data_IF_125855542799
#
_entry.id   IF_125855542799
#
_cell.length_a   1.000
_cell.length_b   1.000
_cell.length_c   1.000
_cell.angle_alpha   90.00
_cell.angle_beta   90.00
_cell.angle_gamma   90.00
#
_symmetry.space_group_name_H-M   'P 1'
#
loop_
_entity.id
_entity.type
_entity.pdbx_description
1 polymer ?
#
# COMPACT_ATOMS: atom_id res chain seq x y z
N UNK A 1 -15.81 20.18 13.32
CA UNK A 1 -14.23 20.09 13.78
C UNK A 1 -13.73 18.75 12.98
N UNK A 2 -12.79 18.83 12.32
CA UNK A 2 -11.81 17.91 11.57
C UNK A 2 -11.16 17.80 12.68
N UNK A 3 -11.22 16.34 13.45
CA UNK A 3 -9.94 16.35 14.52
C UNK A 3 -8.66 15.94 13.44
N UNK A 4 -7.89 16.28 13.29
CA UNK A 4 -7.24 16.03 12.75
C UNK A 4 -5.60 15.11 13.28
N UNK A 5 -6.29 13.58 13.60
CA UNK A 5 -5.46 12.45 14.42
C UNK A 5 -4.30 12.72 13.59
N UNK A 6 -3.37 13.30 14.78
CA UNK A 6 -1.90 13.18 14.60
C UNK A 6 -1.01 12.16 14.54
N UNK A 7 -0.38 11.45 13.17
CA UNK A 7 -0.09 10.39 13.33
C UNK A 7 1.11 10.59 14.47
N UNK A 8 1.34 9.46 14.99
CA UNK A 8 2.20 8.76 16.54
C UNK A 8 3.20 8.11 15.90
N UNK A 9 4.48 8.47 15.82
CA UNK A 9 5.63 7.46 15.65
C UNK A 9 5.77 6.17 16.56
N UNK A 10 6.60 5.59 15.80
CA UNK A 10 6.34 4.18 16.69
C UNK A 10 4.51 3.64 17.20
N UNK A 11 3.73 3.89 16.67
CA UNK A 11 2.60 3.56 16.50
C UNK A 11 2.04 3.79 15.43
N UNK A 12 1.68 4.72 14.82
CA UNK A 12 0.88 4.59 13.37
C UNK A 12 2.10 4.45 12.56
N UNK A 13 2.90 4.59 12.15
CA UNK A 13 4.08 4.51 11.24
C UNK A 13 5.71 4.35 12.11
N UNK A 14 6.44 4.11 11.37
CA UNK A 14 8.06 3.91 11.34
C UNK A 14 8.88 4.50 10.33
N UNK A 15 9.97 4.92 10.19
CA UNK A 15 10.80 4.80 9.47
C UNK A 15 11.79 3.66 9.21
N UNK A 16 11.94 3.07 8.28
CA UNK A 16 12.72 2.31 8.35
C UNK A 16 13.86 2.92 8.07
N UNK A 17 15.43 1.76 7.60
CA UNK A 17 16.70 2.28 7.35
C UNK A 17 16.58 3.02 6.28
N UNK A 18 15.83 2.57 5.25
CA UNK A 18 16.17 3.27 4.01
C UNK A 18 15.83 3.86 3.84
N UNK A 19 15.24 5.02 5.21
CA UNK A 19 14.74 6.43 5.26
C UNK A 19 12.64 6.44 4.70
N UNK A 20 11.92 5.31 4.06
CA UNK A 20 11.38 4.85 3.73
C UNK A 20 10.12 5.17 5.13
N UNK A 21 8.96 5.57 4.99
CA UNK A 21 7.53 5.99 5.84
C UNK A 21 6.79 4.88 5.78
N UNK A 22 6.70 3.35 6.36
CA UNK A 22 6.48 2.57 6.62
C UNK A 22 4.66 2.53 8.01
N UNK A 23 3.56 2.40 6.89
CA UNK A 23 2.55 2.73 8.17
C UNK A 23 2.33 1.44 8.94
N UNK A 24 2.19 1.23 10.29
CA UNK A 24 1.97 -0.19 10.75
C UNK A 24 0.04 -0.56 10.78
N UNK A 25 -0.69 -2.09 11.20
CA UNK A 25 -1.66 -2.27 11.07
C UNK A 25 -2.68 -1.67 11.73
N UNK A 26 -2.19 -0.65 12.71
CA UNK A 26 -3.12 0.12 13.55
C UNK A 26 -3.45 0.97 12.80
N UNK A 27 -2.72 2.03 12.34
CA UNK A 27 -3.22 3.15 11.34
C UNK A 27 -4.29 2.63 10.01
N UNK A 28 -3.54 1.47 9.57
CA UNK A 28 -4.77 1.00 8.73
C UNK A 28 -6.16 0.60 8.92
N UNK A 29 -6.12 0.03 10.38
CA UNK A 29 -7.22 -0.19 10.99
C UNK A 29 -8.10 1.33 11.21
N UNK A 30 -7.55 2.24 12.22
CA UNK A 30 -8.13 3.41 12.52
C UNK A 30 -8.28 4.38 10.94
N UNK A 31 -8.09 4.01 9.80
CA UNK A 31 -8.25 4.74 8.61
C UNK A 31 -9.91 4.21 8.02
N UNK A 32 -9.98 2.86 8.83
CA UNK A 32 -11.46 2.14 7.90
C UNK A 32 -11.95 1.62 6.97
N UNK A 33 -10.45 1.93 6.06
CA UNK A 33 -10.77 1.31 4.90
C UNK A 33 -9.41 0.83 3.99
N UNK A 34 -9.61 -0.28 2.97
CA UNK A 34 -8.36 -0.38 2.15
C UNK A 34 -8.32 0.31 1.13
N UNK A 35 -6.94 0.91 0.89
CA UNK A 35 -6.35 1.36 -0.31
C UNK A 35 -6.02 0.63 -1.58
N UNK A 36 -5.89 -0.93 -1.39
CA UNK A 36 -5.54 -1.43 -2.59
C UNK A 36 -4.29 -1.21 -2.67
N UNK A 37 -2.91 -0.63 -2.29
CA UNK A 37 -1.67 -0.26 -2.82
C UNK A 37 -0.64 -1.32 -2.49
N UNK A 38 -1.57 -2.63 -1.30
CA UNK A 38 -0.03 -3.69 -1.65
C UNK A 38 0.56 -3.51 -0.01
N UNK A 39 0.29 -2.74 1.02
CA UNK A 39 0.97 -2.25 1.82
C UNK A 39 1.34 -3.88 2.57
N UNK A 40 2.63 -3.66 3.21
CA UNK A 40 3.40 -4.39 4.10
C UNK A 40 2.84 -5.08 5.53
N UNK A 41 2.17 -4.34 6.08
CA UNK A 41 1.05 -4.32 7.03
C UNK A 41 -0.12 -4.07 6.92
N UNK A 42 -0.99 -4.71 6.12
CA UNK A 42 -2.01 -4.11 5.60
C UNK A 42 -3.14 -5.75 6.31
N UNK A 43 -3.90 -4.90 7.30
CA UNK A 43 -4.85 -5.93 7.97
C UNK A 43 -5.87 -6.64 6.87
N UNK A 44 -5.97 -6.28 5.64
CA UNK A 44 -7.14 -6.93 4.55
C UNK A 44 -6.68 -7.82 4.12
N UNK A 45 -5.31 -8.59 3.82
CA UNK A 45 -4.16 -9.04 3.23
C UNK A 45 -4.26 -8.91 1.78
N UNK A 46 -4.07 -7.54 1.83
CA UNK A 46 -4.02 -6.73 -0.03
C UNK A 46 -2.80 -7.21 -0.12
N UNK A 47 -1.49 -7.30 0.68
CA UNK A 47 0.19 -7.44 0.78
C UNK A 47 0.38 -8.57 -0.53
N UNK A 48 -0.40 -9.51 -1.03
CA UNK A 48 -0.05 -10.33 -1.87
C UNK A 48 -0.77 -10.59 -2.72
N UNK A 49 -1.13 -9.50 -3.21
CA UNK A 49 -1.59 -9.10 -4.64
C UNK A 49 -1.32 -8.11 -5.00
N UNK A 50 -0.15 -7.41 -5.08
CA UNK A 50 1.03 -6.66 -5.34
C UNK A 50 2.34 -7.15 -5.44
N UNK A 51 2.84 -7.41 -6.84
CA UNK A 51 4.33 -7.77 -6.92
C UNK A 51 5.42 -6.04 -6.73
N UNK A 52 6.02 -6.39 -5.72
CA UNK A 52 7.20 -5.46 -5.33
C UNK A 52 8.08 -4.88 -6.18
N UNK A 53 8.10 -5.71 -7.34
CA UNK A 53 9.03 -5.85 -8.32
C UNK A 53 7.86 -5.10 -9.69
N UNK A 54 7.13 -5.18 -9.72
CA UNK A 54 6.08 -4.59 -10.96
C UNK A 54 6.32 -2.90 -10.26
N UNK A 55 6.21 -2.24 -11.07
CA UNK A 55 6.06 -0.42 -10.97
C UNK A 55 4.71 -0.39 -10.72
N UNK A 56 4.14 0.64 -9.58
CA UNK A 56 2.39 0.93 -9.80
C UNK A 56 1.87 1.33 -10.82
N UNK A 57 2.18 1.81 -11.82
CA UNK A 57 1.87 2.44 -13.38
C UNK A 57 1.33 0.54 -13.80
N UNK A 58 2.07 -0.62 -13.86
CA UNK A 58 2.04 -1.93 -14.34
C UNK A 58 1.27 -2.99 -13.50
N UNK A 59 1.09 -2.35 -12.38
CA UNK A 59 0.20 -3.12 -11.30
C UNK A 59 -1.08 -3.16 -11.90
N UNK A 60 -1.69 -2.57 -12.87
CA UNK A 60 -3.17 -2.03 -13.23
C UNK A 60 -3.59 -3.84 -13.95
N UNK A 61 -4.96 -3.93 -13.31
CA UNK A 61 -5.60 -5.22 -13.73
C UNK A 61 -5.01 -6.43 -14.68
N UNK A 62 -4.94 -7.72 -14.40
CA UNK A 62 -5.51 -8.85 -15.45
C UNK A 62 -6.40 -8.54 -16.62
N UNK A 63 -6.96 -7.97 -17.22
CA UNK A 63 -8.25 -7.68 -17.70
C UNK A 63 -7.68 -6.77 -19.33
N UNK A 64 -6.71 -6.09 -19.15
CA UNK A 64 -6.55 -5.29 -21.11
C UNK A 64 -5.14 -6.82 -21.34
N UNK A 65 -5.20 -7.71 -21.81
CA UNK A 65 -4.27 -8.57 -22.46
C UNK A 65 -3.85 -8.17 -23.63
N UNK A 66 -3.18 -6.81 -23.69
CA UNK A 66 -2.43 -6.27 -24.82
C UNK A 66 -0.97 -7.44 -24.82
N UNK A 67 -1.06 -8.41 -25.03
CA UNK A 67 0.20 -8.76 -25.93
C UNK A 67 0.30 -8.46 -26.67
N UNK A 68 0.86 -7.24 -27.33
CA UNK A 68 1.63 -6.64 -28.38
C UNK A 68 2.63 -7.34 -28.60
N UNK A 69 2.09 -8.52 -29.53
CA UNK A 69 2.76 -8.94 -30.17
C UNK A 69 3.03 -8.05 -31.34
N UNK A 70 3.52 -7.16 -31.73
CA UNK A 70 4.42 -6.49 -32.70
C UNK A 70 5.63 -6.37 -32.70
N UNK A 71 5.64 -7.49 -34.07
CA UNK A 71 7.59 -7.97 -34.73
C UNK A 71 8.75 -7.31 -34.40
#
# INVERSE_FOLDING_TARGET
MATTSALIPNIDYYINTDGNLVFTEKYHLDRGHCCQSGCLHCPYGYKDKVDPNVPSEFQSNWSDGVFDEEE
#
